data_IF_561774922546
#
_entry.id   IF_561774922546
#
_cell.length_a   1.000
_cell.length_b   1.000
_cell.length_c   1.000
_cell.angle_alpha   90.00
_cell.angle_beta   90.00
_cell.angle_gamma   90.00
#
_symmetry.space_group_name_H-M   'P 1'
#
loop_
_entity.id
_entity.type
_entity.pdbx_description
1 polymer ?
#
# COMPACT_ATOMS: atom_id res chain seq x y z
N UNK A 1 5.28 -2.24 3.72
CA UNK A 1 4.53 -2.99 4.87
C UNK A 1 5.89 -3.31 5.82
N UNK A 2 5.58 -3.40 6.83
CA UNK A 2 6.46 -3.20 8.03
C UNK A 2 6.18 -5.43 7.99
N UNK A 3 5.51 -5.80 7.10
CA UNK A 3 5.06 -7.10 6.87
C UNK A 3 5.45 -7.83 5.53
N UNK A 4 6.51 -8.88 5.17
CA UNK A 4 6.78 -9.38 3.60
C UNK A 4 6.37 -10.70 3.47
N UNK A 5 4.99 -10.11 2.31
CA UNK A 5 4.87 -11.59 1.70
C UNK A 5 4.11 -11.73 0.62
N UNK A 6 3.39 -12.29 0.07
CA UNK A 6 3.13 -12.39 -1.40
C UNK A 6 2.29 -11.15 -1.72
N UNK A 7 1.06 -10.32 -0.92
CA UNK A 7 0.47 -9.44 -1.10
C UNK A 7 1.34 -7.90 -1.26
N UNK A 8 3.15 -8.17 -1.16
CA UNK A 8 3.70 -7.13 -1.31
C UNK A 8 3.64 -6.77 -2.58
N UNK A 9 4.14 -7.74 -3.13
CA UNK A 9 3.91 -7.78 -4.97
C UNK A 9 2.75 -7.08 -5.64
N UNK A 10 1.51 -6.72 -4.83
CA UNK A 10 0.24 -6.42 -5.17
C UNK A 10 0.53 -4.66 -5.35
N UNK A 11 1.50 -4.13 -4.52
CA UNK A 11 1.80 -2.62 -4.22
C UNK A 11 3.21 -2.60 -5.21
N UNK A 12 2.27 -2.13 -6.43
CA UNK A 12 3.08 -1.06 -7.44
C UNK A 12 3.27 0.19 -7.18
N UNK A 13 4.60 0.92 -7.76
CA UNK A 13 4.62 2.35 -7.52
C UNK A 13 3.62 2.93 -8.24
N UNK A 14 3.46 4.47 -7.70
CA UNK A 14 2.90 5.35 -8.05
C UNK A 14 3.08 5.95 -8.71
N UNK A 15 4.46 6.25 -9.34
CA UNK A 15 5.01 7.82 -10.32
C UNK A 15 5.52 6.98 -11.56
N UNK A 16 5.57 5.07 -11.54
CA UNK A 16 5.94 5.00 -13.15
C UNK A 16 5.43 4.80 -14.31
N UNK A 17 4.47 5.58 -14.38
CA UNK A 17 3.38 6.18 -15.41
C UNK A 17 4.54 7.86 -16.14
N UNK A 18 5.19 8.22 -14.87
CA UNK A 18 5.82 9.46 -15.23
C UNK A 18 7.18 9.21 -16.02
N UNK A 19 7.87 8.27 -16.00
CA UNK A 19 8.87 8.20 -16.49
C UNK A 19 9.11 6.86 -17.16
N UNK A 20 8.11 5.93 -16.98
CA UNK A 20 8.35 4.88 -17.84
C UNK A 20 8.48 4.75 -19.24
N UNK A 21 8.16 5.95 -20.24
CA UNK A 21 7.98 5.75 -21.66
C UNK A 21 9.33 6.17 -21.64
N UNK A 22 9.86 7.30 -21.31
CA UNK A 22 11.65 6.84 -21.57
C UNK A 22 12.43 6.15 -21.93
N UNK A 23 12.32 4.66 -21.27
CA UNK A 23 12.38 3.53 -21.28
C UNK A 23 11.75 2.50 -22.25
N UNK A 24 10.87 2.50 -22.54
CA UNK A 24 9.86 1.78 -23.37
C UNK A 24 9.68 2.67 -24.75
N UNK A 25 9.51 3.53 -25.20
CA UNK A 25 9.49 4.45 -26.01
C UNK A 25 10.92 4.11 -27.55
N UNK A 26 12.17 3.89 -26.86
CA UNK A 26 13.37 3.74 -27.62
C UNK A 26 12.93 2.06 -28.21
N UNK A 27 12.28 1.53 -27.39
CA UNK A 27 12.36 -0.31 -28.11
C UNK A 27 11.34 -0.44 -29.44
N UNK A 28 10.52 0.40 -29.03
CA UNK A 28 9.58 0.78 -30.66
C UNK A 28 10.19 1.72 -31.44
N UNK A 29 11.05 2.09 -31.23
CA UNK A 29 11.67 3.20 -32.62
C UNK A 29 12.55 1.82 -33.24
N UNK A 30 13.27 1.05 -32.18
CA UNK A 30 13.90 -0.15 -32.76
C UNK A 30 12.99 -1.65 -33.33
N UNK A 31 11.82 -1.25 -33.26
CA UNK A 31 11.21 -2.31 -33.92
C UNK A 31 10.77 -3.41 -32.56
N UNK A 32 10.46 -3.22 -31.82
CA UNK A 32 10.29 -4.30 -31.01
C UNK A 32 8.18 -3.97 -30.85
N UNK A 33 7.89 -4.89 -31.39
CA UNK A 33 6.30 -5.18 -31.24
C UNK A 33 5.82 -4.83 -29.44
N UNK A 34 4.41 -3.81 -29.61
CA UNK A 34 4.01 -3.90 -28.42
C UNK A 34 3.33 -5.00 -27.45
N UNK A 35 3.32 -5.72 -28.23
CA UNK A 35 2.60 -7.11 -28.02
C UNK A 35 3.80 -8.03 -27.05
N UNK A 36 4.92 -7.78 -27.23
CA UNK A 36 6.46 -8.35 -27.15
C UNK A 36 6.26 -7.66 -25.37
N UNK A 37 6.16 -6.88 -25.64
CA UNK A 37 6.45 -5.47 -23.95
C UNK A 37 5.64 -6.29 -22.95
N UNK A 38 4.33 -5.84 -23.62
CA UNK A 38 2.77 -6.26 -22.48
C UNK A 38 3.46 -7.79 -22.16
N UNK A 39 3.52 -8.93 -23.14
CA UNK A 39 3.96 -10.13 -22.77
C UNK A 39 5.09 -10.25 -21.51
N UNK A 40 6.26 -9.80 -21.95
CA UNK A 40 7.35 -9.61 -21.26
C UNK A 40 7.00 -9.25 -19.44
N UNK A 41 6.46 -7.91 -20.01
CA UNK A 41 5.90 -7.58 -18.79
C UNK A 41 5.04 -8.07 -17.93
N UNK A 42 4.17 -8.65 -18.46
CA UNK A 42 3.28 -9.42 -17.66
C UNK A 42 3.73 -10.80 -16.86
N UNK A 43 4.85 -11.72 -17.86
CA UNK A 43 5.63 -12.75 -17.31
C UNK A 43 6.38 -12.26 -16.09
N UNK A 44 7.36 -11.22 -16.38
CA UNK A 44 7.88 -10.60 -14.83
C UNK A 44 6.64 -10.73 -14.01
N UNK A 45 5.37 -9.48 -13.99
CA UNK A 45 4.80 -9.41 -12.66
C UNK A 45 4.39 -10.95 -12.15
N UNK A 46 4.51 -11.57 -13.19
CA UNK A 46 3.90 -13.46 -12.42
C UNK A 46 5.49 -14.08 -11.89
N UNK A 47 6.02 -13.66 -12.40
CA UNK A 47 7.84 -13.70 -11.87
C UNK A 47 7.89 -13.50 -10.29
N UNK A 48 7.26 -11.58 -10.37
CA UNK A 48 7.78 -11.41 -9.12
C UNK A 48 6.92 -11.59 -8.36
N UNK A 49 5.27 -11.71 -8.34
CA UNK A 49 4.98 -12.48 -7.41
C UNK A 49 5.38 -13.56 -6.13
N UNK A 50 5.91 -14.80 -7.09
CA UNK A 50 6.53 -15.81 -6.24
C UNK A 50 7.61 -15.37 -4.99
N UNK A 51 8.45 -14.38 -5.42
CA UNK A 51 9.74 -14.48 -5.05
C UNK A 51 9.21 -13.42 -3.67
N UNK A 52 8.06 -12.91 -3.52
CA UNK A 52 7.78 -12.34 -2.43
C UNK A 52 6.82 -13.10 -0.87
N UNK A 53 8.05 -14.19 -0.71
CA UNK A 53 7.90 -15.12 0.33
C UNK A 53 9.45 -14.80 1.76
N UNK A 54 8.53 -15.33 2.57
CA UNK A 54 9.81 -15.73 3.57
C UNK A 54 10.07 -17.39 4.04
N UNK A 55 9.11 -17.66 3.02
CA UNK A 55 9.38 -19.05 3.36
C UNK A 55 10.24 -19.90 2.99
N UNK A 56 10.66 -19.37 1.60
CA UNK A 56 11.58 -20.31 0.59
C UNK A 56 13.19 -19.55 1.19
N UNK A 57 13.45 -20.40 1.31
CA UNK A 57 15.64 -20.42 1.91
C UNK A 57 16.35 -20.18 1.03
N UNK A 58 17.52 -19.95 1.09
CA UNK A 58 18.31 -20.06 -0.23
C UNK A 58 18.22 -21.43 -1.49
N UNK A 59 18.70 -21.11 -2.92
CA UNK A 59 18.21 -22.11 -3.64
C UNK A 59 19.39 -22.33 -4.34
N UNK A 60 20.75 -21.96 -3.31
CA UNK A 60 21.70 -22.96 -4.54
C UNK A 60 22.23 -22.32 -5.60
N UNK A 61 22.65 -23.10 -6.89
CA UNK A 61 22.67 -22.74 -7.94
C UNK A 61 21.72 -21.55 -9.03
N UNK A 62 20.60 -21.31 -8.38
CA UNK A 62 19.41 -20.78 -9.21
C UNK A 62 19.75 -19.28 -8.73
N UNK A 63 20.39 -18.91 -7.54
CA UNK A 63 20.47 -17.13 -6.94
C UNK A 63 21.93 -16.67 -7.30
N UNK A 64 22.35 -17.78 -8.67
CA UNK A 64 23.55 -17.09 -9.45
C UNK A 64 23.22 -16.54 -10.50
N UNK A 65 21.77 -17.21 -11.45
CA UNK A 65 21.29 -16.75 -12.39
C UNK A 65 19.94 -15.70 -12.56
N UNK A 66 19.53 -16.43 -11.24
CA UNK A 66 17.72 -15.93 -10.89
C UNK A 66 17.40 -15.25 -9.60
N UNK A 67 16.73 -14.24 -9.54
CA UNK A 67 16.54 -14.06 -8.03
C UNK A 67 15.44 -14.82 -7.62
N UNK A 68 16.25 -14.95 -6.64
CA UNK A 68 15.53 -16.07 -5.46
C UNK A 68 14.25 -15.25 -4.57
N UNK A 69 13.96 -15.72 -3.57
CA UNK A 69 12.91 -15.21 -2.75
C UNK A 69 13.95 -14.89 -1.58
N UNK A 70 15.00 -15.10 -1.47
CA UNK A 70 16.43 -14.98 -0.53
C UNK A 70 16.64 -13.35 -0.86
N UNK A 71 16.93 -13.38 -2.14
CA UNK A 71 17.19 -12.06 -2.98
C UNK A 71 16.78 -11.07 -2.93
N UNK A 72 15.56 -11.28 -3.52
CA UNK A 72 14.43 -10.37 -2.85
C UNK A 72 14.14 -9.92 -1.36
N UNK A 73 13.96 -10.80 -0.86
CA UNK A 73 14.08 -10.50 1.04
C UNK A 73 14.88 -9.27 1.56
N UNK A 74 16.34 -9.71 0.81
CA UNK A 74 17.25 -8.70 0.72
C UNK A 74 16.61 -7.15 0.05
N UNK A 75 16.67 -7.14 -1.08
CA UNK A 75 15.67 -6.08 -1.71
C UNK A 75 14.78 -4.89 -1.17
N UNK A 76 13.73 -5.89 -0.18
CA UNK A 76 12.84 -5.35 0.25
C UNK A 76 13.15 -5.05 1.99
N UNK A 77 14.74 -5.59 2.64
CA UNK A 77 14.81 -4.98 3.51
C UNK A 77 15.48 -3.75 3.96
N UNK A 78 15.28 -3.14 4.66
CA UNK A 78 15.85 -2.27 5.15
C UNK A 78 17.28 -1.73 5.90
N UNK A 79 17.77 -3.09 6.84
CA UNK A 79 18.47 -2.98 7.48
C UNK A 79 19.80 -2.75 6.64
N UNK A 80 21.26 -1.64 7.06
CA UNK A 80 22.01 -0.94 6.69
C UNK A 80 22.64 -1.51 5.64
N UNK A 81 23.25 -3.06 5.88
CA UNK A 81 23.71 -3.97 4.92
C UNK A 81 22.97 -4.13 3.94
N UNK A 82 21.84 -4.16 4.31
CA UNK A 82 20.65 -4.57 2.74
C UNK A 82 20.03 -3.22 2.09
N UNK A 83 20.38 -2.23 2.20
CA UNK A 83 19.95 -0.84 1.87
C UNK A 83 20.61 -0.91 0.56
N UNK A 84 19.64 -0.52 -0.56
CA UNK A 84 20.01 -0.48 -2.27
C UNK A 84 20.73 -1.54 -2.92
N UNK A 85 20.59 -2.62 -2.07
CA UNK A 85 21.15 -4.11 -3.03
C UNK A 85 19.71 -4.93 -3.83
N UNK A 86 20.12 -5.52 -4.74
CA UNK A 86 19.61 -6.49 -5.39
C UNK A 86 18.31 -6.37 -5.92
N UNK A 87 18.85 -5.20 -7.26
CA UNK A 87 17.62 -4.85 -8.16
C UNK A 87 17.21 -5.17 -9.30
N UNK A 88 17.87 -6.64 -9.45
CA UNK A 88 17.32 -6.89 -10.38
C UNK A 88 15.85 -7.77 -9.99
N UNK A 89 15.14 -7.51 -11.71
CA UNK A 89 13.74 -8.19 -11.37
C UNK A 89 13.68 -10.24 -11.42
N UNK A 90 14.37 -10.08 -12.49
CA UNK A 90 14.46 -11.67 -12.95
C UNK A 90 15.35 -12.31 -12.55
N UNK A 91 16.32 -11.45 -12.96
CA UNK A 91 18.47 -11.77 -13.27
C UNK A 91 18.82 -11.37 -12.24
N UNK A 92 19.30 -11.92 -11.52
CA UNK A 92 20.30 -11.29 -10.06
C UNK A 92 21.91 -11.27 -10.62
N UNK A 93 21.93 -12.02 -12.17
CA UNK A 93 23.31 -11.89 -12.44
C UNK A 93 23.87 -10.09 -13.11
N UNK A 94 23.06 -9.13 -12.70
CA UNK A 94 22.75 -7.66 -13.25
C UNK A 94 23.28 -7.06 -11.69
N UNK A 95 22.71 -7.61 -10.83
CA UNK A 95 23.69 -6.97 -9.37
C UNK A 95 24.91 -7.61 -9.16
N UNK A 96 25.21 -8.54 -9.70
CA UNK A 96 26.48 -9.28 -9.83
C UNK A 96 27.75 -8.69 -10.41
N UNK A 97 27.09 -8.37 -11.76
CA UNK A 97 27.69 -7.06 -12.72
C UNK A 97 27.70 -6.07 -12.26
N UNK A 98 27.30 -5.24 -11.59
CA UNK A 98 27.27 -3.70 -11.47
C UNK A 98 27.18 -3.83 -9.10
N UNK A 99 27.96 -4.53 -8.92
CA UNK A 99 28.05 -4.85 -7.74
C UNK A 99 27.24 -4.11 -6.63
N UNK A 100 25.68 -4.21 -7.00
CA UNK A 100 25.13 -4.35 -6.08
C UNK A 100 24.02 -5.40 -5.67
N UNK A 101 24.59 -6.51 -5.74
CA UNK A 101 24.52 -7.74 -5.56
C UNK A 101 25.06 -8.11 -3.61
N UNK A 102 24.11 -8.07 -2.76
CA UNK A 102 24.50 -8.67 -0.93
C UNK A 102 23.72 -10.33 -0.68
N UNK A 103 24.31 -11.02 -0.31
CA UNK A 103 23.72 -11.88 0.26
C UNK A 103 22.65 -11.94 1.60
N UNK A 104 21.77 -12.81 1.65
CA UNK A 104 20.98 -12.75 2.89
C UNK A 104 22.54 -13.39 4.03
N UNK A 105 21.61 -12.65 5.24
CA UNK A 105 22.86 -12.93 5.59
C UNK A 105 22.16 -13.49 7.51
N UNK A 106 22.75 -14.81 7.81
CA UNK A 106 22.27 -15.61 8.82
C UNK A 106 22.25 -14.64 10.30
N UNK A 107 23.33 -14.02 9.89
CA UNK A 107 23.59 -13.04 11.53
C UNK A 107 22.82 -12.04 11.22
N UNK A 108 21.99 -11.86 10.25
CA UNK A 108 21.54 -9.70 10.28
C UNK A 108 20.36 -10.43 9.63
N UNK A 109 18.88 -10.94 10.41
CA UNK A 109 17.86 -11.26 9.52
C UNK A 109 16.92 -9.77 9.20
N UNK A 110 16.28 -9.67 7.88
CA UNK A 110 16.15 -9.07 7.14
C UNK A 110 14.92 -8.64 7.98
N UNK A 111 14.75 -6.98 7.97
CA UNK A 111 13.42 -6.29 8.81
C UNK A 111 12.95 -5.41 7.70
N UNK A 112 11.62 -5.19 7.82
CA UNK A 112 11.34 -5.00 6.37
C UNK A 112 10.38 -3.60 6.94
N UNK A 113 9.89 -2.78 5.87
CA UNK A 113 8.86 -1.26 6.02
C UNK A 113 10.11 -0.41 5.64
N UNK A 114 9.68 0.58 5.47
CA UNK A 114 10.40 1.97 5.17
C UNK A 114 11.61 2.64 6.52
N UNK A 115 12.50 3.06 5.85
CA UNK A 115 12.96 4.26 7.21
C UNK A 115 12.65 4.57 8.39
N UNK A 116 11.84 5.33 7.14
CA UNK A 116 10.56 6.31 8.13
C UNK A 116 9.25 6.15 8.10
N UNK A 117 9.12 5.22 8.89
CA UNK A 117 7.60 4.30 9.80
C UNK A 117 6.23 5.26 9.26
N UNK A 118 5.54 5.27 8.44
CA UNK A 118 4.25 5.70 8.39
C UNK A 118 3.12 6.17 9.45
N UNK A 119 3.22 5.11 10.09
CA UNK A 119 2.52 4.50 11.22
C UNK A 119 0.58 4.79 10.72
N UNK A 120 0.42 4.50 9.85
CA UNK A 120 -0.80 4.53 9.25
C UNK A 120 -1.17 3.48 8.33
N UNK A 121 -2.58 2.73 8.54
CA UNK A 121 -3.14 2.04 7.45
C UNK A 121 -4.17 2.45 6.36
N UNK A 122 -3.93 3.95 6.19
CA UNK A 122 -4.61 4.99 5.22
C UNK A 122 -3.87 4.84 3.80
N UNK A 123 -4.59 4.62 3.01
CA UNK A 123 -3.72 3.78 1.82
C UNK A 123 -3.76 5.51 1.42
N UNK A 124 -4.24 6.66 1.31
CA UNK A 124 -4.22 7.95 1.23
C UNK A 124 -2.86 8.23 1.69
N UNK A 125 -3.02 8.05 2.96
CA UNK A 125 -1.85 8.89 3.97
C UNK A 125 -0.25 8.13 3.03
N UNK A 126 -0.48 6.24 3.04
CA UNK A 126 0.90 5.66 2.02
C UNK A 126 1.21 6.37 0.91
N UNK A 127 -0.12 6.56 0.15
CA UNK A 127 0.26 7.52 -1.13
C UNK A 127 0.96 8.80 -1.19
N UNK A 128 0.38 9.34 -0.40
CA UNK A 128 0.66 10.82 -0.19
C UNK A 128 2.07 11.41 0.38
N UNK A 129 2.58 10.79 1.49
CA UNK A 129 3.14 10.82 2.59
C UNK A 129 5.09 11.12 1.73
N UNK A 130 5.40 10.65 0.72
CA UNK A 130 6.55 10.59 0.06
C UNK A 130 6.38 12.24 -0.31
N UNK A 131 5.29 12.12 -0.80
CA UNK A 131 5.58 13.69 -1.77
C UNK A 131 5.41 14.82 -0.59
N UNK A 132 4.26 14.59 0.54
CA UNK A 132 4.02 16.04 1.68
C UNK A 132 5.75 16.08 1.99
N UNK A 133 6.24 15.07 2.80
CA UNK A 133 7.50 14.82 3.25
C UNK A 133 8.64 15.58 2.02
N UNK A 134 8.64 15.38 0.57
CA UNK A 134 9.51 15.85 -0.23
C UNK A 134 9.46 17.52 0.03
N UNK A 135 7.92 17.98 -0.04
CA UNK A 135 7.42 19.13 -0.05
C UNK A 135 8.18 20.05 1.36
N UNK A 136 7.99 19.39 2.28
CA UNK A 136 8.62 20.00 3.39
C UNK A 136 9.67 20.03 3.77
N UNK A 137 10.35 19.20 2.92
CA UNK A 137 11.91 19.49 3.16
C UNK A 137 12.59 20.45 2.02
N UNK A 138 11.74 20.41 0.91
CA UNK A 138 11.65 21.50 0.28
C UNK A 138 11.14 23.04 0.47
N UNK A 139 10.48 23.33 1.32
CA UNK A 139 10.05 24.52 1.98
C UNK A 139 11.05 24.99 3.14
N UNK A 140 11.31 23.43 3.69
CA UNK A 140 12.20 23.86 5.45
C UNK A 140 13.18 24.12 5.37
N UNK A 141 14.05 24.02 3.96
CA UNK A 141 15.24 23.73 3.79
C UNK A 141 15.66 25.26 3.54
N UNK A 142 16.93 26.08 3.93
CA UNK A 142 17.55 27.44 4.17
C UNK A 142 18.21 27.51 2.89
N UNK A 143 18.79 26.66 2.20
CA UNK A 143 19.72 26.52 1.12
C UNK A 143 18.54 26.09 -0.25
N UNK A 144 18.42 27.28 -1.26
CA UNK A 144 17.92 27.19 -2.52
C UNK A 144 18.16 26.11 -3.39
N UNK A 145 19.53 25.64 -3.40
CA UNK A 145 20.01 24.70 -4.39
C UNK A 145 19.00 23.34 -4.05
N UNK A 146 19.37 23.10 -2.51
CA UNK A 146 18.70 21.99 -2.15
C UNK A 146 17.06 21.80 -2.14
N UNK A 147 16.17 23.06 -2.08
CA UNK A 147 14.92 23.04 -2.55
C UNK A 147 14.91 22.20 -4.18
N UNK A 148 15.65 22.54 -5.05
CA UNK A 148 15.51 21.59 -6.21
C UNK A 148 16.30 20.37 -6.43
N UNK A 149 17.60 20.14 -5.22
CA UNK A 149 17.93 19.03 -5.17
C UNK A 149 16.69 17.60 -4.67
N UNK A 150 16.11 18.25 -3.75
CA UNK A 150 14.95 16.85 -2.91
C UNK A 150 14.57 16.20 -4.05
N UNK A 151 13.77 16.39 -4.79
CA UNK A 151 13.00 15.81 -5.75
C UNK A 151 13.95 14.68 -6.82
N UNK A 152 15.34 15.09 -7.19
CA UNK A 152 16.10 14.34 -7.87
C UNK A 152 16.86 13.66 -7.13
N UNK A 153 16.59 14.06 -5.40
CA UNK A 153 17.95 12.79 -5.07
C UNK A 153 17.41 11.67 -4.67
N UNK A 154 18.10 10.84 -3.92
CA UNK A 154 17.78 9.51 -3.55
C UNK A 154 16.77 9.79 -2.14
N UNK A 155 15.63 8.65 -2.09
CA UNK A 155 15.19 8.39 -0.68
C UNK A 155 15.29 8.82 0.41
N UNK A 156 17.06 8.42 0.88
CA UNK A 156 17.89 8.31 1.73
C UNK A 156 18.77 9.98 2.21
N UNK A 157 18.13 10.91 1.10
CA UNK A 157 18.84 11.65 1.43
C UNK A 157 18.45 13.02 1.40
N UNK A 158 18.66 14.49 2.92
CA UNK A 158 17.82 15.03 2.83
C UNK A 158 18.88 16.10 3.03
N UNK A 159 18.12 17.50 3.22
CA UNK A 159 18.97 18.69 3.11
C UNK A 159 20.14 18.66 4.22
N UNK A 160 21.56 19.47 4.64
CA UNK A 160 22.40 18.99 5.48
C UNK A 160 21.88 19.63 6.75
N UNK A 161 21.13 20.92 6.72
CA UNK A 161 20.57 21.73 7.90
C UNK A 161 19.25 20.93 8.41
N UNK A 162 18.46 20.14 7.68
CA UNK A 162 17.54 19.64 7.90
C UNK A 162 17.46 18.12 8.65
N UNK A 163 19.11 17.60 8.39
CA UNK A 163 19.26 16.22 8.73
C UNK A 163 20.12 16.41 10.32
N UNK A 164 20.69 17.69 10.53
CA UNK A 164 20.94 18.12 12.11
C UNK A 164 20.23 19.01 12.92
N UNK A 165 18.83 19.48 12.05
CA UNK A 165 18.12 19.25 13.25
C UNK A 165 17.07 18.43 13.61
N UNK A 166 16.98 17.19 12.67
CA UNK A 166 16.19 16.11 13.04
C UNK A 166 17.13 15.18 14.35
N UNK A 167 18.33 15.35 14.28
CA UNK A 167 19.42 14.51 15.09
C UNK A 167 19.31 12.86 14.99
N UNK A 168 18.60 12.66 13.99
CA UNK A 168 18.67 11.15 13.90
C UNK A 168 19.85 10.00 13.48
N UNK A 169 20.38 9.97 14.61
CA UNK A 169 21.09 8.56 14.37
C UNK A 169 19.94 7.66 15.07
N UNK A 170 19.66 6.69 14.17
CA UNK A 170 18.63 5.72 14.41
C UNK A 170 19.03 4.51 15.05
N UNK A 171 18.49 4.20 16.37
CA UNK A 171 19.16 3.42 17.32
C UNK A 171 19.33 2.24 16.66
N UNK A 172 19.57 1.65 15.77
CA UNK A 172 19.40 0.16 15.47
C UNK A 172 18.47 -1.02 15.65
N UNK A 173 17.48 -0.53 16.50
CA UNK A 173 16.32 -1.53 16.77
C UNK A 173 15.54 -1.32 16.08
N UNK A 174 14.82 -2.90 15.89
CA UNK A 174 13.55 -2.90 15.13
C UNK A 174 12.40 -1.85 15.18
N UNK A 175 11.88 -1.14 15.05
CA UNK A 175 11.21 -0.27 15.15
C UNK A 175 9.82 -1.09 15.63
N UNK A 176 9.23 -0.86 16.68
CA UNK A 176 7.50 -1.36 17.33
C UNK A 176 6.78 -1.71 15.91
N UNK A 177 6.30 -2.51 15.38
CA UNK A 177 5.06 -2.74 14.20
C UNK A 177 4.01 -1.86 14.61
N UNK A 178 3.43 -0.57 13.77
CA UNK A 178 2.17 -0.48 13.48
C UNK A 178 0.75 -1.52 13.77
N UNK A 179 0.61 -1.64 14.86
CA UNK A 179 -0.15 -2.34 15.43
C UNK A 179 -1.82 -1.85 16.02
N UNK A 180 -2.47 -0.77 15.81
CA UNK A 180 -3.60 0.11 16.18
C UNK A 180 -4.52 -0.83 17.29
N UNK A 181 -4.63 -0.83 18.81
CA UNK A 181 -5.57 -1.40 19.39
C UNK A 181 -6.96 -1.07 18.51
N UNK A 182 -7.55 -2.32 18.09
CA UNK A 182 -9.31 -2.21 17.55
C UNK A 182 -10.21 -2.98 18.46
N UNK A 183 -10.84 -1.97 18.41
CA UNK A 183 -12.26 -3.28 19.29
C UNK A 183 -13.33 -4.12 18.21
N UNK A 184 -13.30 -5.38 18.87
CA UNK A 184 -14.00 -6.73 17.82
C UNK A 184 -15.06 -5.45 17.12
N UNK A 185 -16.12 -4.76 17.49
CA UNK A 185 -17.24 -4.18 16.69
C UNK A 185 -16.63 -3.87 15.48
N UNK A 186 -15.65 -3.19 15.06
CA UNK A 186 -15.07 -2.00 14.35
C UNK A 186 -14.28 -3.18 13.04
N UNK A 187 -13.73 -4.10 13.87
CA UNK A 187 -13.05 -5.18 13.41
C UNK A 187 -14.30 -5.78 12.36
N UNK A 188 -15.15 -6.28 13.00
CA UNK A 188 -16.49 -6.70 12.89
C UNK A 188 -16.87 -6.22 10.93
N UNK A 189 -17.45 -4.89 11.54
CA UNK A 189 -17.65 -3.77 10.53
C UNK A 189 -17.05 -3.87 9.59
N UNK A 190 -15.73 -3.51 9.59
CA UNK A 190 -14.46 -4.01 8.70
C UNK A 190 -14.98 -5.26 7.62
N UNK A 191 -15.12 -6.60 8.22
CA UNK A 191 -15.19 -7.63 7.31
C UNK A 191 -16.22 -7.32 6.83
N UNK A 192 -17.82 -6.98 7.05
CA UNK A 192 -19.47 -6.75 6.30
C UNK A 192 -18.45 -5.53 5.10
N UNK A 193 -17.42 -4.58 5.47
CA UNK A 193 -16.82 -3.37 4.24
C UNK A 193 -16.57 -4.24 3.31
N UNK A 194 -15.20 -5.35 3.35
CA UNK A 194 -15.07 -6.41 2.36
C UNK A 194 -15.79 -6.82 1.88
N UNK A 195 -17.00 -7.88 2.87
CA UNK A 195 -17.92 -8.23 1.75
C UNK A 195 -18.93 -7.53 1.02
N UNK A 196 -18.82 -5.94 1.00
CA UNK A 196 -19.86 -5.03 0.54
C UNK A 196 -18.77 -4.81 -0.63
N UNK A 197 -17.41 -4.93 -0.87
CA UNK A 197 -16.65 -4.30 -2.39
C UNK A 197 -16.64 -5.65 -3.12
N UNK A 198 -16.34 -6.71 -2.29
CA UNK A 198 -16.59 -8.14 -2.68
C UNK A 198 -18.18 -8.41 -3.66
N UNK A 199 -19.20 -7.93 -2.99
CA UNK A 199 -20.60 -7.87 -3.56
C UNK A 199 -20.92 -7.06 -4.97
N UNK A 200 -20.31 -5.65 -4.47
CA UNK A 200 -20.24 -4.93 -5.63
C UNK A 200 -19.35 -5.21 -6.79
N UNK A 201 -18.17 -5.86 -6.51
CA UNK A 201 -17.18 -6.61 -7.47
C UNK A 201 -18.02 -7.41 -8.61
N UNK A 202 -18.78 -8.54 -7.75
CA UNK A 202 -19.39 -9.39 -8.41
C UNK A 202 -20.82 -9.14 -9.44
N UNK A 203 -21.36 -8.23 -8.71
CA UNK A 203 -22.33 -7.49 -9.72
C UNK A 203 -21.76 -6.71 -10.71
N UNK A 204 -20.83 -5.97 -10.79
CA UNK A 204 -19.98 -5.13 -11.63
C UNK A 204 -19.44 -6.37 -13.02
N UNK A 205 -18.69 -7.16 -12.34
CA UNK A 205 -18.91 -8.53 -13.34
C UNK A 205 -20.09 -8.82 -14.57
N UNK A 206 -21.03 -8.94 -13.59
CA UNK A 206 -22.09 -9.08 -14.09
C UNK A 206 -22.33 -7.92 -15.11
N UNK A 207 -22.26 -8.06 -16.64
CA UNK A 207 -21.98 -6.75 -17.89
C UNK A 207 -23.51 -6.33 -17.58
N UNK A 208 -24.38 -6.51 -17.24
CA UNK A 208 -25.59 -6.04 -17.54
C UNK A 208 -26.41 -5.55 -16.12
N UNK A 209 -25.95 -5.63 -14.80
CA UNK A 209 -26.29 -5.24 -13.88
C UNK A 209 -26.09 -4.12 -13.31
N UNK A 210 -24.91 -3.52 -13.43
CA UNK A 210 -24.51 -2.22 -13.43
C UNK A 210 -24.49 -1.24 -14.82
N UNK A 211 -25.11 -1.61 -16.05
CA UNK A 211 -25.13 -0.94 -16.90
C UNK A 211 -25.43 0.78 -16.73
N UNK A 212 -24.61 1.65 -16.97
CA UNK A 212 -24.42 3.00 -16.72
C UNK A 212 -24.36 3.57 -15.26
N UNK A 213 -23.84 2.65 -14.19
CA UNK A 213 -23.47 2.88 -13.13
C UNK A 213 -22.36 2.86 -12.60
N UNK A 214 -21.34 2.06 -13.50
CA UNK A 214 -19.94 1.69 -13.58
C UNK A 214 -19.18 2.47 -12.96
N UNK A 215 -18.96 3.49 -12.64
CA UNK A 215 -18.14 4.64 -11.87
C UNK A 215 -18.35 5.02 -10.53
N UNK A 216 -19.78 4.79 -10.32
CA UNK A 216 -20.48 5.03 -9.54
C UNK A 216 -19.83 4.02 -8.67
N UNK A 217 -20.41 2.28 -8.87
CA UNK A 217 -19.36 1.23 -8.32
C UNK A 217 -18.07 0.85 -7.65
N UNK A 218 -17.79 1.90 -8.84
CA UNK A 218 -15.35 1.80 -9.04
C UNK A 218 -15.55 3.02 -7.32
N UNK A 219 -16.23 4.37 -7.67
CA UNK A 219 -16.10 4.96 -6.96
C UNK A 219 -16.35 4.78 -5.33
N UNK A 220 -18.02 3.89 -5.04
CA UNK A 220 -17.82 3.41 -3.78
C UNK A 220 -17.33 1.77 -3.06
N UNK A 221 -16.79 1.33 -4.11
CA UNK A 221 -15.59 0.27 -3.63
C UNK A 221 -14.31 1.36 -3.35
N UNK A 222 -14.28 1.96 -3.59
CA UNK A 222 -12.76 2.98 -3.55
C UNK A 222 -13.01 3.39 -2.01
N UNK A 223 -14.23 4.19 -2.04
CA UNK A 223 -14.63 4.30 -0.54
C UNK A 223 -14.73 4.28 0.51
N UNK A 224 -15.76 2.27 0.28
CA UNK A 224 -15.37 1.27 1.31
C UNK A 224 -13.59 0.90 1.70
N UNK A 225 -12.89 0.81 0.47
CA UNK A 225 -11.73 0.38 0.83
C UNK A 225 -10.34 1.81 2.17
N UNK A 226 -10.86 3.04 1.35
CA UNK A 226 -10.46 3.81 1.91
C UNK A 226 -11.44 3.92 3.95
N UNK A 227 -12.54 3.59 3.98
CA UNK A 227 -13.12 3.32 5.09
C UNK A 227 -12.88 2.39 6.09
N UNK A 228 -12.76 1.40 5.38
CA UNK A 228 -12.28 0.12 6.34
C UNK A 228 -10.89 0.30 6.44
N UNK A 229 -9.43 1.25 5.98
CA UNK A 229 -8.46 0.90 6.45
C UNK A 229 -8.77 2.18 7.83
N UNK A 230 -9.73 3.26 7.42
CA UNK A 230 -10.00 4.26 8.77
C UNK A 230 -10.53 3.31 10.04
N UNK A 231 -11.53 2.42 9.79
CA UNK A 231 -11.72 1.39 10.88
C UNK A 231 -10.76 0.79 11.80
N UNK A 232 -9.91 0.36 10.77
CA UNK A 232 -8.90 -0.68 10.88
C UNK A 232 -7.44 0.05 11.83
N UNK A 233 -7.74 1.26 11.62
CA UNK A 233 -6.56 2.69 12.44
C UNK A 233 -6.95 2.98 13.48
N UNK A 234 -8.54 2.79 13.75
CA UNK A 234 -9.24 3.02 15.08
C UNK A 234 -9.29 4.34 14.86
N UNK A 235 -9.82 4.78 13.54
CA UNK A 235 -9.95 6.41 13.69
C UNK A 235 -11.43 6.67 14.33
N UNK A 236 -10.91 8.13 14.93
CA UNK A 236 -12.12 8.49 16.30
C UNK A 236 -12.65 10.03 15.44
N UNK A 237 -12.51 10.20 14.55
CA UNK A 237 -12.90 11.84 14.15
C UNK A 237 -14.43 11.63 13.36
N UNK A 238 -15.26 12.79 14.11
CA UNK A 238 -17.04 13.34 13.72
C UNK A 238 -16.64 12.88 12.54
N UNK A 239 -15.46 13.48 11.79
CA UNK A 239 -16.25 13.23 10.12
C UNK A 239 -16.05 11.64 9.53
N UNK A 240 -15.20 11.19 9.79
CA UNK A 240 -15.20 9.64 9.74
C UNK A 240 -16.52 8.90 10.18
N UNK A 241 -17.24 9.74 11.34
CA UNK A 241 -18.60 8.69 11.51
C UNK A 241 -19.53 9.22 10.72
N UNK A 242 -19.40 10.80 10.38
CA UNK A 242 -20.69 10.62 9.55
C UNK A 242 -20.36 10.78 7.98
N UNK A 243 -19.15 9.99 7.38
CA UNK A 243 -19.04 9.54 6.38
C UNK A 243 -18.94 8.20 6.28
N UNK A 244 -19.92 7.44 7.77
CA UNK A 244 -19.83 5.92 7.38
C UNK A 244 -21.38 5.85 7.28
N UNK A 245 -22.07 7.13 7.76
CA UNK A 245 -23.43 7.16 7.81
C UNK A 245 -24.00 7.35 6.25
N UNK A 246 -23.46 8.46 6.39
CA UNK A 246 -23.55 9.38 4.63
C UNK A 246 -23.12 7.44 3.23
N UNK A 247 -22.48 6.95 3.77
CA UNK A 247 -22.15 5.66 2.81
C UNK A 247 -23.50 4.86 2.77
N UNK A 248 -23.86 4.77 4.30
CA UNK A 248 -25.13 3.34 4.23
C UNK A 248 -26.20 4.07 3.26
N UNK A 249 -26.32 5.40 3.45
CA UNK A 249 -27.67 6.49 3.21
C UNK A 249 -27.22 6.40 1.28
N UNK A 250 -26.19 6.59 0.82
CA UNK A 250 -25.72 6.24 -0.70
C UNK A 250 -26.29 5.26 -1.29
N UNK A 251 -25.31 3.75 -0.42
CA UNK A 251 -25.43 2.65 -1.13
C UNK A 251 -27.21 2.43 -1.24
N UNK A 252 -27.42 2.76 -0.07
CA UNK A 252 -29.51 2.11 -0.23
C UNK A 252 -29.65 2.99 -0.94
N UNK A 253 -29.64 4.28 -1.51
CA UNK A 253 -30.48 4.85 -2.60
C UNK A 253 -29.87 4.86 -3.58
N UNK A 254 -28.57 4.40 -3.83
CA UNK A 254 -28.13 4.17 -5.23
C UNK A 254 -28.76 2.63 -5.11
N UNK A 255 -28.53 1.36 -4.72
CA UNK A 255 -29.94 0.16 -5.00
C UNK A 255 -31.02 0.56 -5.52
N UNK A 256 -31.82 1.10 -4.45
CA UNK A 256 -33.11 1.78 -4.97
C UNK A 256 -33.33 2.28 -6.38
N UNK A 257 -32.58 2.91 -6.93
CA UNK A 257 -32.50 3.30 -8.09
C UNK A 257 -32.06 2.48 -9.22
N UNK A 258 -31.25 1.64 -9.20
CA UNK A 258 -30.74 0.40 -9.68
C UNK A 258 -31.53 -0.71 -10.54
N UNK A 259 -32.52 -1.00 -8.90
CA UNK A 259 -33.12 -2.10 -8.44
C UNK A 259 -33.76 -2.30 -7.23
N UNK A 260 -34.85 -2.61 -6.53
CA UNK A 260 -35.08 -3.06 -5.56
C UNK A 260 -35.30 -4.22 -5.09
N UNK A 261 -34.89 -5.04 -6.20
CA UNK A 261 -34.80 -6.59 -5.72
C UNK A 261 -33.37 -6.15 -5.12
N UNK A 262 -32.37 -5.17 -5.18
CA UNK A 262 -30.81 -5.68 -5.03
C UNK A 262 -31.20 -5.27 -3.28
N UNK A 263 -31.97 -3.81 -2.83
CA UNK A 263 -31.90 -3.95 -1.21
C UNK A 263 -31.85 -4.96 -0.37
N UNK A 264 -32.47 -5.54 -0.10
CA UNK A 264 -32.77 -7.29 0.50
C UNK A 264 -31.21 -7.52 0.92
N UNK A 265 -30.16 -7.29 -0.34
CA UNK A 265 -29.11 -7.79 -0.19
C UNK A 265 -27.98 -7.38 0.52
N UNK A 266 -28.13 -5.49 -0.13
CA UNK A 266 -26.96 -4.65 0.13
C UNK A 266 -27.45 -3.61 1.34
N UNK A 267 -29.27 -3.31 1.52
CA UNK A 267 -29.14 -3.03 3.12
C UNK A 267 -28.81 -3.60 4.50
N UNK A 268 -29.17 -5.11 4.97
CA UNK A 268 -28.50 -5.68 6.13
C UNK A 268 -26.99 -5.31 5.89
N UNK A 269 -25.99 -5.46 5.10
CA UNK A 269 -24.49 -5.62 4.94
C UNK A 269 -23.78 -4.48 5.30
N UNK A 270 -24.41 -3.26 4.18
CA UNK A 270 -24.23 -2.05 4.53
C UNK A 270 -24.72 -1.74 6.50
N UNK A 271 -25.58 -1.79 6.97
CA UNK A 271 -26.24 -1.45 7.90
C UNK A 271 -25.09 -1.74 8.90
N UNK A 272 -24.98 -2.99 8.62
CA UNK A 272 -23.90 -4.56 9.64
C UNK A 272 -22.53 -3.59 9.31
N UNK A 273 -21.90 -2.52 8.36
CA UNK A 273 -20.91 -2.22 8.00
C UNK A 273 -20.66 -0.43 9.40
N UNK A 274 -22.11 -0.11 9.47
CA UNK A 274 -22.01 1.39 10.50
C UNK A 274 -22.29 0.23 12.02
N UNK A 275 -22.85 -0.83 12.11
CA UNK A 275 -23.11 -1.26 13.21
C UNK A 275 -22.56 -1.03 14.67
N UNK A 276 -21.05 -0.49 14.19
CA UNK A 276 -20.10 -0.15 15.50
C UNK A 276 -20.58 0.74 16.43
N UNK A 277 -21.23 2.10 15.41
CA UNK A 277 -21.47 2.90 16.01
C UNK A 277 -22.25 3.03 17.23
N UNK A 278 -22.88 1.91 17.07
CA UNK A 278 -24.23 2.23 18.58
C UNK A 278 -23.42 1.56 19.70
N UNK A 279 -22.36 0.14 19.77
CA UNK A 279 -21.22 -0.36 20.12
C UNK A 279 -20.47 0.74 20.82
N UNK A 280 -20.24 1.30 20.96
CA UNK A 280 -18.96 2.52 20.78
C UNK A 280 -19.52 3.78 21.95
N UNK A 281 -20.78 4.09 21.33
CA UNK A 281 -21.61 5.11 22.35
C UNK A 281 -22.15 4.60 23.58
N UNK A 282 -22.33 3.69 24.03
CA UNK A 282 -22.75 2.92 25.16
C UNK A 282 -21.06 2.89 25.60
N UNK A 283 -20.12 2.46 25.74
CA UNK A 283 -18.91 2.68 26.18
C UNK A 283 -18.12 3.96 26.89
N UNK A 284 -18.75 5.04 26.17
CA UNK A 284 -18.25 6.38 26.23
C UNK A 284 -19.30 7.01 27.30
N UNK A 285 -20.50 6.51 27.03
CA UNK A 285 -21.41 7.07 27.93
C UNK A 285 -21.44 6.39 29.45
N UNK A 286 -21.05 5.17 29.49
CA UNK A 286 -20.72 4.33 30.82
C UNK A 286 -19.92 4.84 31.47
N UNK A 287 -18.40 4.88 30.37
CA UNK A 287 -17.34 5.66 31.32
C UNK A 287 -17.13 7.17 32.03
N UNK A 288 -18.09 7.96 31.22
CA UNK A 288 -18.11 8.86 31.91
C UNK A 288 -18.88 9.73 33.18
N UNK A 289 -20.08 7.89 32.96
CA UNK A 289 -20.98 7.95 34.30
C UNK A 289 -20.06 7.53 35.75
N UNK A 290 -18.93 6.51 35.14
CA UNK A 290 -17.74 6.31 36.18
C UNK A 290 -17.18 6.94 36.87
N UNK A 291 -16.78 8.39 36.19
CA UNK A 291 -15.85 9.30 36.44
C UNK A 291 -16.45 10.63 37.05
#
# INVERSE_FOLDING_TARGET
>A
SEDYNLSTALRQTSSGFLFGWIFYTPLFFIGVPAEMVVTVGALNLIYQFWVHTEHVGELGWFEYVFVSPSNHRVHHARNACYLDRNYGGVFIVWDRLFDSYQRELPSEPCVYGITKPIRSWSPLTAWLHVYRDMMNDMWETQHWRDRIRVPLSHPAWQPTDLAEKAGVHGDGKAPVRYDPAVPSARKTSGVFNLLLITMILVIAQQAEALSGYETWAWAMMLWLAVANAALLSNEQSAFFRLQEWLKVAVLISGCAQMSLSLLPLVGPVALAGVAWQFFEKEKDEATKVAS
#
